data_IF_676748031251
#
_entry.id   IF_676748031251
#
_cell.length_a   1.000
_cell.length_b   1.000
_cell.length_c   1.000
_cell.angle_alpha   90.00
_cell.angle_beta   90.00
_cell.angle_gamma   90.00
#
_symmetry.space_group_name_H-M   'P 1'
#
loop_
_entity.id
_entity.type
_entity.pdbx_description
1 polymer ?
#
# COMPACT_ATOMS: atom_id res chain seq x y z
N UNK A 1 -15.92 -49.53 30.67
CA UNK A 1 -14.68 -48.19 30.31
C UNK A 1 -14.42 -48.86 29.06
N UNK A 2 -14.66 -47.13 27.82
CA UNK A 2 -14.96 -45.97 28.17
C UNK A 2 -15.67 -45.63 27.62
N UNK A 3 -16.71 -44.85 27.84
CA UNK A 3 -16.98 -43.64 27.83
C UNK A 3 -16.98 -42.92 25.94
N UNK A 4 -17.76 -42.72 25.22
CA UNK A 4 -17.85 -41.56 24.65
C UNK A 4 -19.08 -40.54 24.56
N UNK A 5 -18.42 -39.47 24.97
CA UNK A 5 -18.92 -37.95 24.76
C UNK A 5 -17.67 -37.01 24.93
N UNK A 6 -17.59 -36.05 24.55
CA UNK A 6 -18.45 -35.64 23.63
C UNK A 6 -17.42 -34.79 22.10
N UNK A 7 -18.40 -34.54 21.07
CA UNK A 7 -17.51 -33.40 20.09
C UNK A 7 -18.33 -32.59 19.37
N UNK A 8 -19.16 -31.70 20.26
CA UNK A 8 -18.50 -30.05 20.75
C UNK A 8 -19.35 -29.36 19.20
N UNK A 9 -20.34 -29.48 19.14
CA UNK A 9 -20.97 -27.85 18.14
C UNK A 9 -19.85 -26.99 18.12
N UNK A 10 -18.59 -26.94 17.63
CA UNK A 10 -17.85 -25.30 16.91
C UNK A 10 -18.94 -25.12 15.75
N UNK A 11 -20.01 -24.05 16.14
CA UNK A 11 -20.44 -23.06 15.47
C UNK A 11 -19.22 -22.98 14.32
N UNK A 12 -19.50 -22.38 13.01
CA UNK A 12 -18.33 -22.03 12.14
C UNK A 12 -18.14 -20.82 12.64
N UNK A 13 -16.70 -20.47 12.79
CA UNK A 13 -16.09 -19.31 13.52
C UNK A 13 -17.28 -17.92 12.36
N UNK A 14 -17.82 -17.26 13.89
CA UNK A 14 -17.81 -15.10 13.20
C UNK A 14 -16.35 -14.56 12.92
N UNK A 15 -16.10 -15.17 11.85
CA UNK A 15 -14.70 -14.83 11.49
C UNK A 15 -14.68 -13.26 10.53
N UNK A 16 -14.29 -12.30 11.06
CA UNK A 16 -13.89 -11.24 10.49
C UNK A 16 -14.57 -10.75 8.91
N UNK A 17 -15.51 -9.77 9.65
CA UNK A 17 -16.18 -8.91 8.41
C UNK A 17 -15.20 -8.65 7.23
N UNK A 18 -15.05 -8.60 6.13
CA UNK A 18 -14.17 -7.76 5.58
C UNK A 18 -14.55 -6.42 5.47
N UNK A 19 -13.67 -5.74 6.48
CA UNK A 19 -13.44 -4.39 6.35
C UNK A 19 -13.49 -3.83 5.19
N UNK A 20 -14.77 -3.05 4.51
CA UNK A 20 -15.44 -2.30 3.20
C UNK A 20 -14.57 -0.78 3.72
N UNK A 21 -12.83 -0.86 3.78
CA UNK A 21 -11.91 0.32 3.81
C UNK A 21 -11.53 0.86 2.00
N UNK A 22 -12.48 0.32 1.27
CA UNK A 22 -12.27 0.28 -0.16
C UNK A 22 -12.13 1.31 -0.61
N UNK A 23 -12.26 2.68 -0.13
CA UNK A 23 -11.98 4.19 -0.66
C UNK A 23 -10.40 4.31 -0.19
N UNK A 24 -9.93 4.23 1.02
CA UNK A 24 -9.06 4.54 1.56
C UNK A 24 -7.63 3.57 1.08
N UNK A 25 -7.93 2.13 0.88
CA UNK A 25 -7.09 0.60 0.79
C UNK A 25 -6.07 1.68 -1.08
N UNK A 26 -7.09 1.71 -1.69
CA UNK A 26 -6.09 2.63 -3.18
C UNK A 26 -5.29 3.29 -3.21
N UNK A 27 -5.74 4.51 -2.62
CA UNK A 27 -4.80 5.83 -2.25
C UNK A 27 -3.11 5.37 -1.77
N UNK A 28 -3.65 4.35 -0.86
CA UNK A 28 -2.94 4.24 0.39
C UNK A 28 -1.55 3.34 -0.35
N UNK A 29 -2.19 2.24 -1.31
CA UNK A 29 -1.62 1.36 -1.75
C UNK A 29 -0.63 1.77 -3.13
N UNK A 30 -1.15 2.96 -3.75
CA UNK A 30 -1.02 3.42 -5.14
C UNK A 30 0.38 4.47 -4.39
N UNK A 31 0.25 5.18 -3.26
CA UNK A 31 1.14 5.84 -2.33
C UNK A 31 2.55 5.09 -1.75
N UNK A 32 2.38 3.75 -1.81
CA UNK A 32 2.96 2.78 -0.90
C UNK A 32 3.91 2.44 -2.14
N UNK A 33 3.56 1.91 -3.29
CA UNK A 33 3.95 1.31 -4.64
C UNK A 33 5.27 2.75 -5.15
N UNK A 34 4.55 3.94 -5.57
CA UNK A 34 5.37 5.21 -5.69
C UNK A 34 6.62 5.09 -4.57
N UNK A 35 6.37 5.04 -3.41
CA UNK A 35 7.43 5.33 -2.59
C UNK A 35 8.31 4.28 -3.01
N UNK A 36 8.35 3.22 -2.47
CA UNK A 36 8.96 2.09 -2.49
C UNK A 36 9.94 2.52 -3.60
N UNK A 37 9.11 2.50 -5.01
CA UNK A 37 10.01 2.77 -6.39
C UNK A 37 11.12 4.19 -6.26
N UNK A 38 10.64 4.62 -5.79
CA UNK A 38 11.21 6.53 -5.52
C UNK A 38 12.42 5.96 -4.72
N UNK A 39 12.08 5.42 -3.39
CA UNK A 39 13.28 4.93 -2.44
C UNK A 39 14.32 3.86 -3.63
N UNK A 40 13.96 3.12 -4.17
CA UNK A 40 14.88 2.10 -4.86
C UNK A 40 15.59 2.63 -6.38
N UNK A 41 15.30 3.69 -6.63
CA UNK A 41 15.54 4.80 -8.06
C UNK A 41 17.05 5.72 -6.86
N UNK A 42 16.45 6.15 -5.94
CA UNK A 42 17.49 6.93 -5.09
C UNK A 42 18.22 6.66 -4.30
N UNK A 43 18.16 4.80 -4.54
CA UNK A 43 19.33 4.29 -3.82
C UNK A 43 19.88 4.51 -2.12
N UNK A 44 18.29 5.08 -1.78
CA UNK A 44 17.99 4.45 0.15
C UNK A 44 18.30 6.21 0.03
N UNK A 45 19.09 7.62 -0.85
CA UNK A 45 18.84 8.36 -0.37
C UNK A 45 17.59 9.43 0.34
N UNK A 46 15.90 9.32 -0.20
CA UNK A 46 15.57 9.55 0.09
C UNK A 46 14.98 9.17 1.21
N UNK A 47 14.14 9.68 2.21
CA UNK A 47 13.30 8.48 3.58
C UNK A 47 12.07 8.21 3.46
N UNK A 48 11.28 7.10 3.40
CA UNK A 48 10.27 6.74 2.91
C UNK A 48 9.22 7.54 3.51
N UNK A 49 8.81 8.26 4.44
CA UNK A 49 7.82 8.99 4.60
C UNK A 49 7.93 10.34 4.06
N UNK A 50 8.63 11.06 3.56
CA UNK A 50 8.53 11.94 2.48
C UNK A 50 8.31 11.56 1.35
N UNK A 51 8.46 10.53 1.04
CA UNK A 51 7.69 9.61 -0.65
C UNK A 51 6.42 9.36 -0.31
N UNK A 52 5.83 9.13 1.04
CA UNK A 52 4.54 9.02 0.69
C UNK A 52 3.88 10.26 0.96
N UNK A 53 4.08 11.38 1.89
CA UNK A 53 3.33 12.60 1.82
C UNK A 53 3.28 13.31 0.20
N UNK A 54 4.50 13.01 -0.35
CA UNK A 54 4.49 13.56 -1.93
C UNK A 54 3.64 12.27 -2.69
N UNK A 55 3.31 11.12 -2.54
CA UNK A 55 2.56 10.38 -3.62
C UNK A 55 0.76 10.96 -2.83
N UNK A 56 0.88 11.36 -1.30
CA UNK A 56 -0.88 11.52 -1.38
C UNK A 56 -0.53 13.21 -2.22
N UNK A 57 -0.12 13.77 -2.47
CA UNK A 57 0.16 15.24 -3.14
C UNK A 57 -0.42 15.14 -4.60
N UNK A 58 0.26 13.78 -5.31
CA UNK A 58 0.22 13.60 -6.17
C UNK A 58 -1.18 12.90 -6.30
N UNK A 59 -1.66 11.89 -6.16
CA UNK A 59 -2.48 10.77 -5.79
C UNK A 59 -4.05 11.60 -6.41
N UNK A 60 -4.35 13.14 -6.42
CA UNK A 60 -5.37 13.01 -7.09
C UNK A 60 -5.32 13.45 -8.32
N UNK A 61 -4.28 13.74 -9.03
CA UNK A 61 -4.00 13.81 -10.58
C UNK A 61 -3.98 12.30 -11.24
N UNK A 62 -2.90 11.48 -10.54
CA UNK A 62 -2.09 10.59 -11.08
C UNK A 62 -2.55 9.57 -10.64
N UNK A 63 -3.91 9.26 -9.98
CA UNK A 63 -4.56 8.00 -9.17
C UNK A 63 -5.05 6.98 -10.64
N UNK A 64 -4.92 7.56 -12.03
CA UNK A 64 -5.26 6.42 -12.83
C UNK A 64 -3.90 6.12 -13.49
N UNK A 65 -3.49 6.17 -12.75
CA UNK A 65 -1.74 6.13 -14.02
C UNK A 65 -1.06 5.31 -12.87
N UNK A 66 -0.01 4.58 -13.45
CA UNK A 66 1.10 3.12 -13.00
C UNK A 66 2.17 4.43 -12.12
N UNK A 67 1.67 4.03 -10.60
CA UNK A 67 2.38 4.57 -9.57
C UNK A 67 4.41 4.69 -10.06
N UNK A 68 4.86 3.41 -10.10
CA UNK A 68 6.00 2.95 -10.83
C UNK A 68 6.54 3.94 -11.91
N UNK A 69 5.58 4.10 -12.91
CA UNK A 69 6.03 4.94 -14.28
C UNK A 69 6.36 6.68 -13.74
N UNK A 70 5.26 6.74 -12.85
CA UNK A 70 5.22 8.27 -12.59
C UNK A 70 6.64 8.71 -11.74
N UNK A 71 6.56 7.69 -10.55
CA UNK A 71 8.32 7.76 -9.42
C UNK A 71 9.69 7.93 -10.69
N UNK A 72 9.12 6.90 -11.64
CA UNK A 72 10.66 7.50 -12.40
C UNK A 72 10.67 8.45 -13.18
N UNK A 73 9.16 9.17 -13.53
CA UNK A 73 9.43 10.57 -14.58
C UNK A 73 9.56 11.41 -13.31
N UNK A 74 9.64 11.61 -12.03
CA UNK A 74 9.32 12.52 -10.65
C UNK A 74 10.91 12.23 -10.64
N UNK A 75 11.52 11.36 -10.41
CA UNK A 75 13.04 11.02 -9.93
C UNK A 75 14.14 11.50 -10.99
N UNK A 76 13.28 11.14 -12.08
CA UNK A 76 14.24 12.06 -13.46
C UNK A 76 14.23 13.59 -13.72
N UNK A 77 12.83 14.23 -13.23
CA UNK A 77 13.02 15.86 -13.25
C UNK A 77 13.59 16.13 -12.21
N UNK A 78 13.39 15.53 -10.83
CA UNK A 78 14.57 15.79 -9.66
C UNK A 78 16.16 16.39 -10.22
N UNK A 79 15.95 15.30 -11.21
CA UNK A 79 17.97 14.98 -11.69
C UNK A 79 18.01 16.29 -12.63
N UNK A 80 17.17 16.80 -12.68
CA UNK A 80 17.13 17.78 -13.83
C UNK A 80 17.30 19.21 -13.78
N UNK A 81 16.34 19.34 -12.32
CA UNK A 81 16.23 20.70 -11.36
C UNK A 81 18.08 20.70 -10.80
N UNK A 82 18.74 19.78 -10.55
CA UNK A 82 19.86 20.29 -10.00
C UNK A 82 21.24 20.56 -10.83
#
# INVERSE_FOLDING_TARGET
MPRITPHAHRTPALGIMPTELGGSSVMVEWAEQFAAEMLRLGQGRPVYTDMLDWAFELWPVWKHCDPEAIARVEFRNMAQDE
#
